data_IF_349634778047
#
_entry.id   IF_349634778047
#
_cell.length_a   1.000
_cell.length_b   1.000
_cell.length_c   1.000
_cell.angle_alpha   90.00
_cell.angle_beta   90.00
_cell.angle_gamma   90.00
#
_symmetry.space_group_name_H-M   'P 1'
#
loop_
_entity.id
_entity.type
_entity.pdbx_description
1 polymer ?
#
# COMPACT_ATOMS: atom_id res chain seq x y z
N UNK A 1 33.65 -3.03 29.28
CA UNK A 1 31.80 -2.31 28.76
C UNK A 1 32.31 -1.43 27.94
N UNK A 2 32.03 -2.71 26.34
CA UNK A 2 32.41 -1.35 25.07
C UNK A 2 31.40 -1.26 24.20
N UNK A 3 30.48 -2.69 24.41
CA UNK A 3 29.22 -3.22 23.29
C UNK A 3 28.12 -2.12 23.35
N UNK A 4 27.90 -1.53 23.98
CA UNK A 4 26.44 -1.18 24.45
C UNK A 4 26.46 0.30 23.59
N UNK A 5 27.34 1.46 23.39
CA UNK A 5 27.67 2.08 22.91
C UNK A 5 26.61 2.20 21.46
N UNK A 6 27.37 0.99 20.49
CA UNK A 6 27.37 0.62 19.58
C UNK A 6 25.79 0.54 18.81
N UNK A 7 25.35 -0.26 20.08
CA UNK A 7 23.67 -0.72 19.90
C UNK A 7 22.85 0.67 19.53
N UNK A 8 22.94 1.38 21.15
CA UNK A 8 22.66 2.90 20.80
C UNK A 8 22.60 3.79 19.64
N UNK A 9 23.34 3.97 19.10
CA UNK A 9 23.78 4.42 18.18
C UNK A 9 23.34 3.65 16.48
N UNK A 10 23.71 2.84 16.35
CA UNK A 10 22.87 2.28 15.39
C UNK A 10 21.24 2.40 15.73
N UNK A 11 20.66 2.31 16.44
CA UNK A 11 19.28 2.62 16.93
C UNK A 11 18.66 4.36 17.03
N UNK A 12 19.24 4.84 17.37
CA UNK A 12 19.55 6.80 17.07
C UNK A 12 19.36 7.02 15.82
N UNK A 13 20.72 6.46 14.69
CA UNK A 13 20.41 6.68 13.54
C UNK A 13 19.58 5.87 12.44
N UNK A 14 19.25 4.60 13.45
CA UNK A 14 17.70 4.58 12.50
C UNK A 14 16.19 5.20 12.67
N UNK A 15 16.49 6.01 13.60
CA UNK A 15 15.61 7.06 14.12
C UNK A 15 15.12 8.37 13.63
N UNK A 16 16.48 8.70 13.11
CA UNK A 16 16.96 9.63 12.18
C UNK A 16 16.53 9.83 11.13
N UNK A 17 16.83 8.54 10.44
CA UNK A 17 16.80 7.84 9.00
C UNK A 17 15.60 8.46 8.70
N UNK A 18 14.51 7.60 9.46
CA UNK A 18 13.06 7.48 9.70
C UNK A 18 12.26 8.84 9.49
N UNK A 19 12.74 9.69 10.40
CA UNK A 19 12.49 11.02 10.47
C UNK A 19 12.60 11.83 9.24
N UNK A 20 13.57 11.68 8.53
CA UNK A 20 14.12 12.28 7.25
C UNK A 20 13.71 11.74 6.19
N UNK A 21 12.52 10.90 5.88
CA UNK A 21 11.82 10.26 5.01
C UNK A 21 10.29 11.07 3.96
N UNK A 22 10.12 11.85 5.22
CA UNK A 22 8.68 12.48 4.52
C UNK A 22 9.32 13.58 3.51
N UNK A 23 9.29 13.34 2.43
CA UNK A 23 8.70 14.19 1.31
C UNK A 23 9.83 14.55 -0.12
N UNK A 24 11.06 14.51 0.53
CA UNK A 24 12.24 14.39 -0.59
C UNK A 24 12.43 12.71 -1.11
N UNK A 25 12.76 12.37 -2.22
CA UNK A 25 13.44 11.43 -2.75
C UNK A 25 14.67 11.31 -1.85
N UNK A 26 15.21 10.57 -1.27
CA UNK A 26 16.26 10.73 -0.10
C UNK A 26 17.20 10.06 -1.20
N UNK A 27 18.03 10.89 -1.52
CA UNK A 27 19.67 10.42 -2.28
C UNK A 27 20.04 8.86 -1.85
N UNK A 28 20.08 8.29 -2.76
CA UNK A 28 20.59 7.10 -2.34
C UNK A 28 22.25 7.57 -2.21
N UNK A 29 22.60 7.01 -0.73
CA UNK A 29 24.33 7.47 -0.65
C UNK A 29 24.96 6.00 -0.70
N UNK A 30 24.08 4.92 -0.25
CA UNK A 30 25.49 4.16 -0.09
C UNK A 30 25.38 3.32 -1.28
N UNK A 31 26.25 2.46 -1.69
CA UNK A 31 26.49 1.56 -3.06
C UNK A 31 26.96 0.08 -1.76
N UNK A 32 26.63 -0.42 -2.73
CA UNK A 32 26.97 -2.22 -2.71
C UNK A 32 27.69 -2.94 -3.50
N UNK A 33 28.74 -3.17 -3.74
CA UNK A 33 29.60 -3.65 -4.54
C UNK A 33 29.39 -5.31 -5.06
N UNK A 34 28.55 -6.24 -5.52
CA UNK A 34 28.79 -7.63 -5.96
C UNK A 34 29.42 -7.87 -6.87
N UNK A 35 30.80 -8.99 -7.05
CA UNK A 35 31.23 -9.37 -8.00
C UNK A 35 29.89 -10.44 -8.48
N UNK A 36 30.18 -10.18 -9.95
CA UNK A 36 29.42 -11.57 -10.98
C UNK A 36 30.45 -12.02 -12.20
N UNK A 37 30.03 -13.55 -12.18
CA UNK A 37 30.61 -14.03 -13.59
C UNK A 37 29.95 -13.28 -14.78
N UNK A 38 30.41 -13.85 -15.88
CA UNK A 38 30.08 -13.19 -17.31
C UNK A 38 28.76 -13.66 -17.77
N UNK A 39 28.38 -14.74 -17.33
CA UNK A 39 27.15 -15.47 -17.25
C UNK A 39 25.66 -15.35 -16.02
N UNK A 40 26.21 -14.92 -14.82
CA UNK A 40 25.46 -14.28 -13.62
C UNK A 40 24.90 -13.04 -14.30
N UNK A 41 26.05 -12.32 -14.57
CA UNK A 41 25.79 -10.59 -14.95
C UNK A 41 24.56 -10.85 -16.38
N UNK A 42 24.23 -11.86 -17.49
CA UNK A 42 23.99 -11.94 -18.50
C UNK A 42 22.32 -12.43 -17.94
N UNK A 43 22.30 -13.60 -16.82
CA UNK A 43 21.36 -13.64 -16.38
C UNK A 43 20.45 -12.70 -15.42
N UNK A 44 20.88 -11.80 -14.72
CA UNK A 44 20.41 -10.62 -13.69
C UNK A 44 19.74 -9.67 -15.48
N UNK A 45 20.43 -9.57 -16.00
CA UNK A 45 20.51 -8.82 -17.18
C UNK A 45 19.03 -9.06 -17.68
N UNK A 46 18.70 -10.18 -18.37
CA UNK A 46 17.51 -11.04 -18.33
C UNK A 46 16.56 -11.03 -17.44
N UNK A 47 16.62 -11.47 -16.31
CA UNK A 47 15.55 -11.15 -15.46
C UNK A 47 15.14 -9.98 -14.86
N UNK A 48 15.92 -8.66 -15.03
CA UNK A 48 15.56 -7.44 -15.20
C UNK A 48 14.45 -6.79 -16.59
N UNK A 49 15.01 -7.18 -17.40
CA UNK A 49 14.68 -6.99 -18.37
C UNK A 49 12.99 -7.50 -18.35
N UNK A 50 12.88 -8.94 -18.30
CA UNK A 50 11.48 -9.42 -17.73
C UNK A 50 10.40 -8.86 -16.78
N UNK A 51 11.62 -7.99 -16.27
CA UNK A 51 11.01 -7.35 -14.90
C UNK A 51 10.50 -6.05 -14.77
N UNK A 52 10.51 -5.29 -16.69
CA UNK A 52 10.49 -4.23 -16.47
C UNK A 52 11.17 -3.13 -16.00
N UNK A 53 12.31 -3.71 -15.95
CA UNK A 53 13.61 -3.12 -14.81
C UNK A 53 14.53 -2.58 -15.19
N UNK A 54 15.20 -1.92 -14.79
CA UNK A 54 17.07 -1.44 -14.72
C UNK A 54 17.72 -2.60 -13.81
N UNK A 55 19.20 -3.74 -13.95
CA UNK A 55 19.58 -3.80 -13.15
C UNK A 55 19.66 -3.66 -11.70
N UNK A 56 19.84 -2.01 -12.03
CA UNK A 56 20.20 -1.63 -10.10
C UNK A 56 18.60 -1.10 -9.53
N UNK A 57 17.48 -1.42 -10.10
CA UNK A 57 16.43 -1.30 -9.47
C UNK A 57 16.01 -2.86 -9.24
N UNK A 58 16.10 -3.50 -10.09
CA UNK A 58 16.07 -5.36 -10.11
C UNK A 58 16.61 -5.94 -9.04
N UNK A 59 18.06 -5.51 -8.56
CA UNK A 59 18.63 -5.82 -7.37
C UNK A 59 18.82 -5.19 -6.46
N UNK A 60 18.27 -3.79 -6.32
CA UNK A 60 17.54 -3.65 -5.13
C UNK A 60 16.17 -3.88 -4.77
N UNK A 61 15.25 -3.99 -5.54
CA UNK A 61 14.39 -4.77 -4.66
C UNK A 61 14.33 -6.21 -4.27
N UNK A 62 15.43 -7.21 -5.03
CA UNK A 62 15.41 -8.47 -4.61
C UNK A 62 16.29 -8.37 -2.70
N UNK A 63 17.45 -7.12 -3.05
CA UNK A 63 17.94 -7.04 -1.92
C UNK A 63 17.37 -6.62 -0.30
N UNK A 64 16.29 -5.78 -0.86
CA UNK A 64 15.00 -5.08 -0.17
C UNK A 64 13.88 -6.14 1.06
N UNK A 65 13.24 -7.34 -0.34
CA UNK A 65 12.62 -8.33 -0.25
C UNK A 65 13.22 -9.57 0.31
N UNK A 66 14.72 -9.71 0.19
CA UNK A 66 15.83 -10.66 1.42
C UNK A 66 15.45 -10.08 2.32
N UNK A 67 15.51 -8.76 2.68
CA UNK A 67 15.63 -8.13 4.01
C UNK A 67 13.89 -7.56 4.70
N UNK A 68 13.11 -8.49 4.18
CA UNK A 68 11.67 -8.07 4.30
C UNK A 68 10.94 -6.94 4.55
N UNK A 69 11.61 -6.19 3.50
CA UNK A 69 11.04 -4.85 3.07
C UNK A 69 9.43 -4.87 2.18
N UNK A 70 8.78 -5.51 2.52
CA UNK A 70 7.32 -5.33 1.44
C UNK A 70 6.57 -3.91 1.29
N UNK A 71 6.06 -3.84 0.14
CA UNK A 71 6.18 -4.14 -1.16
C UNK A 71 6.80 -3.83 -2.30
N UNK A 72 7.62 -4.97 -2.97
CA UNK A 72 8.10 -4.35 -4.46
C UNK A 72 7.09 -4.50 -5.39
N UNK A 73 6.42 -3.19 -5.47
CA UNK A 73 5.25 -3.11 -6.58
C UNK A 73 5.44 -2.63 -7.93
N UNK A 74 6.42 -2.88 -9.09
CA UNK A 74 6.45 -2.15 -10.30
C UNK A 74 5.36 -1.72 -10.84
N UNK A 75 5.80 -0.85 -11.54
CA UNK A 75 4.74 0.55 -12.64
C UNK A 75 3.58 -0.28 -12.73
N UNK A 76 3.23 -1.37 -13.28
CA UNK A 76 2.04 -2.05 -14.06
C UNK A 76 1.54 -2.56 -12.93
N UNK A 77 2.01 -3.19 -11.91
CA UNK A 77 1.21 -3.59 -10.40
C UNK A 77 0.46 -2.49 -9.69
N UNK A 78 1.25 -1.20 -9.69
CA UNK A 78 0.49 0.13 -9.46
C UNK A 78 -0.89 0.56 -9.99
N UNK A 79 -0.44 0.02 -11.15
CA UNK A 79 -1.48 0.50 -12.54
C UNK A 79 -2.75 -0.36 -12.32
N UNK A 80 -2.62 -1.65 -12.04
CA UNK A 80 -3.87 -2.70 -11.48
C UNK A 80 -4.28 -2.10 -10.01
N UNK A 81 -3.65 -2.01 -9.00
CA UNK A 81 -4.23 -1.34 -8.14
C UNK A 81 -5.14 -0.27 -8.21
N UNK A 82 -4.42 0.92 -8.79
CA UNK A 82 -5.27 2.09 -9.19
C UNK A 82 -6.62 1.66 -9.74
N UNK A 83 -6.71 0.67 -10.99
CA UNK A 83 -7.77 -0.02 -11.74
C UNK A 83 -8.45 -0.12 -10.29
N UNK A 84 -8.27 -1.64 -9.52
CA UNK A 84 -8.82 -1.62 -8.05
C UNK A 84 -9.71 -0.82 -7.06
N UNK A 85 -9.02 -0.30 -7.08
CA UNK A 85 -9.05 1.21 -6.22
C UNK A 85 -10.35 1.80 -6.83
N UNK A 86 -10.02 1.63 -8.20
CA UNK A 86 -11.59 2.52 -8.45
C UNK A 86 -12.75 1.78 -8.78
N UNK A 87 -12.79 0.58 -9.15
CA UNK A 87 -13.72 -0.49 -9.00
C UNK A 87 -14.12 0.34 -7.69
N UNK A 88 -13.71 -0.69 -6.73
CA UNK A 88 -13.78 -0.39 -5.23
C UNK A 88 -14.89 0.72 -4.79
N UNK A 89 -14.43 2.06 -5.45
CA UNK A 89 -14.65 3.47 -5.22
C UNK A 89 -16.45 3.14 -5.78
N UNK A 90 -16.27 2.29 -7.09
CA UNK A 90 -18.06 2.58 -7.45
C UNK A 90 -18.82 1.75 -6.53
N UNK A 91 -18.18 0.61 -5.90
CA UNK A 91 -19.46 -0.28 -5.06
C UNK A 91 -19.93 0.07 -4.35
N UNK A 92 -18.23 0.89 -2.98
CA UNK A 92 -18.85 1.88 -1.99
C UNK A 92 -19.82 3.24 -2.28
N UNK A 93 -20.34 3.81 -3.86
CA UNK A 93 -20.96 4.34 -4.12
C UNK A 93 -22.21 3.56 -4.38
N UNK A 94 -22.37 2.58 -4.76
CA UNK A 94 -23.70 1.75 -4.84
C UNK A 94 -24.55 1.13 -3.51
N UNK A 95 -23.51 0.99 -2.83
CA UNK A 95 -23.53 0.81 -0.98
C UNK A 95 -24.11 1.62 -0.49
N UNK A 96 -23.60 2.86 -0.66
CA UNK A 96 -23.87 4.31 -0.25
C UNK A 96 -25.91 4.66 -0.70
N UNK A 97 -26.04 4.41 -1.90
CA UNK A 97 -27.42 4.56 -2.42
C UNK A 97 -28.16 4.17 -1.76
N UNK A 98 -27.56 2.16 -1.73
CA UNK A 98 -28.75 1.44 -1.29
C UNK A 98 -29.08 1.74 0.15
N UNK A 99 -28.13 2.08 0.75
CA UNK A 99 -28.77 2.52 2.74
C UNK A 99 -29.31 3.49 2.42
N UNK A 100 -29.12 4.63 1.57
CA UNK A 100 -29.85 5.73 1.58
C UNK A 100 -31.51 5.37 0.96
N UNK A 101 -31.56 4.80 0.17
CA UNK A 101 -32.67 4.01 -0.02
C UNK A 101 -33.25 3.82 0.85
N UNK A 102 -33.06 2.33 1.32
CA UNK A 102 -33.69 1.72 2.70
C UNK A 102 -33.71 2.82 3.81
N UNK A 103 -33.16 3.73 3.92
CA UNK A 103 -33.38 4.44 4.84
C UNK A 103 -34.57 5.55 4.95
N UNK A 104 -34.89 5.80 3.61
CA UNK A 104 -35.88 6.52 2.58
C UNK A 104 -37.20 5.66 3.13
N UNK A 105 -37.73 4.58 2.74
CA UNK A 105 -38.24 3.75 2.33
C UNK A 105 -38.88 3.26 3.47
N UNK A 106 -38.04 2.95 4.15
CA UNK A 106 -38.68 2.28 5.90
C UNK A 106 -38.73 3.86 6.17
N UNK A 107 -38.34 5.05 6.54
CA UNK A 107 -38.60 5.84 6.66
C UNK A 107 -40.24 6.67 6.79
N UNK A 108 -40.89 5.80 5.26
CA UNK A 108 -42.23 5.88 4.61
C UNK A 108 -43.33 4.96 5.72
N UNK A 109 -42.55 3.84 5.62
CA UNK A 109 -42.99 2.36 6.32
C UNK A 109 -43.36 2.68 7.75
N UNK A 110 -43.07 3.77 8.23
CA UNK A 110 -42.83 3.87 9.75
C UNK A 110 -43.93 3.57 10.90
N UNK A 111 -44.56 2.13 10.25
CA UNK A 111 -45.69 2.20 11.57
C UNK A 111 -45.69 0.19 11.82
N UNK A 112 -44.94 -0.60 11.09
CA UNK A 112 -44.42 -1.66 11.23
C UNK A 112 -43.06 -1.88 11.27
N UNK A 113 -42.42 -2.44 12.56
CA UNK A 113 -40.89 -2.82 12.64
C UNK A 113 -40.40 -3.81 12.17
N UNK A 114 -39.99 -3.94 11.46
CA UNK A 114 -39.78 -4.82 10.25
C UNK A 114 -38.20 -5.51 10.53
N UNK A 115 -37.86 -6.60 11.62
CA UNK A 115 -36.60 -7.03 12.15
C UNK A 115 -36.05 -7.08 10.82
N UNK A 116 -36.47 -7.87 9.89
CA UNK A 116 -35.37 -8.30 8.46
C UNK A 116 -34.77 -7.10 8.01
N UNK A 117 -35.84 -5.97 8.06
CA UNK A 117 -35.30 -4.35 6.81
C UNK A 117 -34.31 -3.78 7.98
N UNK A 118 -34.11 -3.78 9.46
CA UNK A 118 -33.20 -3.53 10.52
C UNK A 118 -32.09 -4.69 10.04
N UNK A 119 -31.87 -5.77 9.64
CA UNK A 119 -30.84 -6.61 9.58
C UNK A 119 -29.81 -5.98 8.15
N UNK A 120 -31.18 -6.15 7.17
CA UNK A 120 -30.49 -5.56 5.65
C UNK A 120 -29.50 -4.36 6.30
N UNK A 121 -30.45 -3.61 6.64
CA UNK A 121 -29.55 -1.99 7.18
C UNK A 121 -28.34 -2.48 7.66
N UNK A 122 -28.02 -3.04 8.78
CA UNK A 122 -26.87 -3.74 9.40
C UNK A 122 -25.77 -4.34 8.55
N UNK A 123 -26.03 -4.96 8.12
CA UNK A 123 -25.45 -5.68 7.00
C UNK A 123 -24.97 -4.71 5.73
N UNK A 124 -25.44 -3.66 5.28
CA UNK A 124 -25.53 -2.67 4.74
C UNK A 124 -24.26 -2.01 4.80
N UNK A 125 -24.59 -1.46 6.05
CA UNK A 125 -23.39 -0.67 7.02
C UNK A 125 -22.14 -0.88 6.83
N UNK A 126 -22.49 -2.27 7.72
CA UNK A 126 -20.81 -2.80 8.14
C UNK A 126 -20.30 -3.48 6.70
N UNK A 127 -21.03 -3.82 5.45
CA UNK A 127 -20.41 -4.25 4.22
C UNK A 127 -19.70 -2.82 3.32
N UNK A 128 -20.50 -1.82 3.71
CA UNK A 128 -19.91 -0.53 3.30
C UNK A 128 -18.50 0.08 4.13
N UNK A 129 -18.28 -0.87 5.59
CA UNK A 129 -17.22 0.23 6.43
C UNK A 129 -15.81 -1.20 5.97
N UNK A 130 -16.11 -2.28 5.36
CA UNK A 130 -15.65 -3.25 5.33
C UNK A 130 -14.91 -2.72 3.28
N UNK A 131 -15.97 -2.43 2.58
CA UNK A 131 -15.47 -2.31 1.36
C UNK A 131 -14.31 -0.52 1.46
N UNK A 132 -14.57 -0.37 2.44
CA UNK A 132 -14.03 1.51 2.31
C UNK A 132 -12.60 0.95 3.17
N UNK A 133 -12.59 -0.10 3.91
CA UNK A 133 -10.85 -0.47 4.45
C UNK A 133 -10.07 -0.93 3.58
N UNK A 134 -10.70 -1.85 2.60
CA UNK A 134 -9.93 -2.54 1.36
C UNK A 134 -9.93 -1.51 0.65
N UNK A 135 -10.27 -0.65 0.19
CA UNK A 135 -10.39 0.39 -0.93
C UNK A 135 -9.19 1.42 -0.41
N UNK A 136 -8.99 1.26 1.36
CA UNK A 136 -8.17 2.53 1.35
C UNK A 136 -6.82 2.15 1.57
N UNK A 137 -6.54 0.48 1.72
CA UNK A 137 -5.42 -0.56 1.71
C UNK A 137 -5.02 -0.57 0.16
N UNK A 138 -6.14 -1.25 -0.70
CA UNK A 138 -5.72 -1.06 -2.62
C UNK A 138 -5.11 0.38 -2.81
N UNK A 139 -5.79 1.08 -2.25
CA UNK A 139 -5.17 2.95 -2.64
C UNK A 139 -3.43 2.59 -2.37
N UNK A 140 -3.35 2.36 -1.11
CA UNK A 140 -2.14 2.59 -0.51
C UNK A 140 -1.15 1.62 -1.16
N UNK A 141 -1.37 0.24 -1.69
CA UNK A 141 -0.67 -0.54 -2.93
C UNK A 141 -0.61 0.19 -4.01
N UNK A 142 -1.38 0.58 -5.17
CA UNK A 142 -1.19 1.59 -6.12
C UNK A 142 -0.22 2.68 -5.37
N UNK A 143 -0.36 3.61 -4.78
CA UNK A 143 0.94 4.23 -4.48
C UNK A 143 0.56 5.96 -4.39
N UNK A 144 0.74 7.02 -3.59
CA UNK A 144 0.30 7.71 -3.71
C UNK A 144 1.55 8.29 -5.22
N UNK A 145 0.25 9.00 -6.21
CA UNK A 145 0.73 9.54 -7.28
C UNK A 145 1.64 10.48 -7.00
N UNK A 146 2.90 10.28 -7.07
CA UNK A 146 4.34 11.35 -7.02
C UNK A 146 3.96 12.23 -5.71
N UNK A 147 3.42 11.85 -4.50
CA UNK A 147 3.83 12.42 -3.40
C UNK A 147 3.29 13.70 -2.91
N UNK A 148 2.31 13.65 -1.62
CA UNK A 148 2.71 14.43 -0.78
C UNK A 148 1.72 14.37 0.71
N UNK A 149 2.80 14.57 1.42
CA UNK A 149 1.63 14.82 3.08
C UNK A 149 1.81 13.41 4.07
N UNK A 150 1.68 12.68 5.22
CA UNK A 150 3.06 13.37 6.50
C UNK A 150 4.16 14.39 6.01
N UNK A 151 4.95 14.75 6.72
CA UNK A 151 4.75 14.46 8.85
C UNK A 151 3.50 14.65 9.20
N UNK A 152 3.04 13.97 10.30
CA UNK A 152 2.54 14.08 11.69
C UNK A 152 2.85 13.66 12.46
N UNK A 153 3.08 14.06 13.76
CA UNK A 153 4.11 13.27 15.00
C UNK A 153 5.32 12.70 14.24
#
# INVERSE_FOLDING_TARGET
MAGMRHSETIAAETIAAERASTGTRQRKTAIIHTRFSASEALAVDLAAKQAGMTVSAFLRSLALEGAGVEPFLNDDDRLIFDLLFQELRNVRLDLNAMTRMAHRDGAKESERENESESEALRFLIELRAVVAAIGIEVKRLAGNGRGKRRRML
#
